data_IF_164194795730
#
_entry.id   IF_164194795730
#
_cell.length_a   1.000
_cell.length_b   1.000
_cell.length_c   1.000
_cell.angle_alpha   90.00
_cell.angle_beta   90.00
_cell.angle_gamma   90.00
#
_symmetry.space_group_name_H-M   'P 1'
#
loop_
_entity.id
_entity.type
_entity.pdbx_description
1 polymer ?
#
# COMPACT_ATOMS: atom_id res chain seq x y z
N UNK A 1 1.39 -0.83 -15.31
CA UNK A 1 1.58 -2.52 -14.82
C UNK A 1 2.13 -3.19 -15.68
N UNK A 2 2.59 -2.68 -16.90
CA UNK A 2 3.08 -3.38 -18.17
C UNK A 2 4.62 -3.87 -17.43
N UNK A 3 4.81 -3.05 -16.61
CA UNK A 3 6.72 -3.49 -16.26
C UNK A 3 6.71 -4.46 -15.42
N UNK A 4 5.53 -5.17 -14.54
CA UNK A 4 5.93 -6.27 -13.80
C UNK A 4 6.05 -7.72 -14.43
N UNK A 5 6.60 -7.95 -14.88
CA UNK A 5 6.61 -9.93 -15.09
C UNK A 5 6.89 -9.58 -16.76
N UNK A 6 6.84 -10.77 -17.63
CA UNK A 6 6.93 -10.88 -19.20
C UNK A 6 5.47 -10.53 -19.67
N UNK A 7 5.83 -10.20 -20.81
CA UNK A 7 4.26 -9.94 -21.67
C UNK A 7 3.37 -11.52 -21.56
N UNK A 8 1.99 -11.22 -21.34
CA UNK A 8 0.98 -12.47 -21.18
C UNK A 8 0.01 -12.66 -22.26
N UNK A 9 0.89 -13.32 -23.44
CA UNK A 9 -0.15 -13.59 -24.15
C UNK A 9 -1.69 -14.28 -23.89
N UNK A 10 -2.52 -13.76 -24.31
CA UNK A 10 -3.99 -14.17 -23.47
C UNK A 10 -4.82 -13.66 -24.74
N UNK A 11 -5.62 -14.46 -25.47
CA UNK A 11 -7.11 -14.58 -26.58
C UNK A 11 -8.04 -13.45 -25.55
N UNK A 12 -8.18 -13.57 -24.63
CA UNK A 12 -9.44 -12.29 -23.79
C UNK A 12 -8.53 -12.01 -22.62
N UNK A 13 -9.05 -11.23 -22.11
CA UNK A 13 -9.12 -10.04 -20.85
C UNK A 13 -10.03 -9.27 -20.40
N UNK A 14 -9.73 -10.11 -19.20
CA UNK A 14 -10.87 -9.23 -17.99
C UNK A 14 -10.33 -8.18 -17.97
N UNK A 15 -11.32 -7.25 -17.51
CA UNK A 15 -10.94 -5.55 -16.38
C UNK A 15 -11.82 -5.59 -15.43
N UNK A 16 -11.42 -5.51 -14.22
CA UNK A 16 -12.06 -5.03 -13.00
C UNK A 16 -12.23 -4.07 -13.03
N UNK A 17 -11.96 -2.75 -13.43
CA UNK A 17 -12.47 -1.34 -13.54
C UNK A 17 -13.76 -0.73 -13.48
N UNK A 18 -14.77 -1.28 -13.72
CA UNK A 18 -16.09 -1.55 -13.31
C UNK A 18 -16.47 -1.86 -12.11
N UNK A 19 -15.71 -2.81 -11.36
CA UNK A 19 -16.29 -3.64 -10.08
C UNK A 19 -15.31 -2.24 -8.97
N UNK A 20 -15.98 -0.98 -9.20
CA UNK A 20 -15.34 0.15 -7.75
C UNK A 20 -16.68 0.41 -7.21
N UNK A 21 -16.44 1.14 -6.16
CA UNK A 21 -16.71 2.04 -5.15
C UNK A 21 -16.62 1.40 -3.57
N UNK A 22 -16.80 2.32 -2.65
CA UNK A 22 -16.81 1.82 -1.04
C UNK A 22 -18.33 1.00 -1.32
N UNK A 23 -18.07 -0.15 0.07
CA UNK A 23 -19.74 -0.61 0.11
C UNK A 23 -19.88 -0.39 1.05
N UNK A 24 -18.57 -0.46 2.51
CA UNK A 24 -18.91 -0.02 3.64
C UNK A 24 -18.14 1.09 4.35
N UNK A 25 -18.22 1.78 5.24
CA UNK A 25 -17.12 2.34 5.92
C UNK A 25 -17.58 2.96 7.51
N UNK A 26 -16.98 1.83 7.97
CA UNK A 26 -17.28 2.49 9.75
C UNK A 26 -16.13 3.25 10.45
N UNK A 27 -15.63 4.49 10.52
CA UNK A 27 -14.48 4.78 11.38
C UNK A 27 -14.19 4.65 12.46
N UNK A 28 -15.21 4.19 13.39
CA UNK A 28 -15.41 4.00 15.09
C UNK A 28 -14.42 2.58 15.19
N UNK A 29 -14.72 1.40 13.40
CA UNK A 29 -14.47 0.28 13.75
C UNK A 29 -13.03 0.12 13.50
N UNK A 30 -12.53 1.49 12.79
CA UNK A 30 -11.41 1.74 11.87
C UNK A 30 -11.29 0.09 10.83
N UNK A 31 -12.28 0.12 9.87
CA UNK A 31 -12.13 -0.06 8.67
C UNK A 31 -13.06 -0.24 7.46
N UNK A 32 -12.35 -0.10 6.13
CA UNK A 32 -13.41 0.20 5.15
C UNK A 32 -13.25 -0.87 4.29
N UNK A 33 -15.05 -1.16 3.67
CA UNK A 33 -14.77 -2.49 2.85
C UNK A 33 -15.21 -1.70 1.43
N UNK A 34 -14.44 -2.01 0.44
CA UNK A 34 -14.18 -1.80 -1.10
C UNK A 34 -14.57 -2.68 -2.14
N UNK A 35 -15.01 -2.16 -3.33
CA UNK A 35 -14.78 -3.49 -4.56
C UNK A 35 -13.13 -2.86 -5.05
N UNK A 36 -12.83 -4.29 -5.80
CA UNK A 36 -11.55 -4.33 -6.18
C UNK A 36 -10.98 -3.87 -7.43
N UNK A 37 -11.78 -2.94 -7.81
CA UNK A 37 -11.09 -1.84 -8.56
C UNK A 37 -11.38 -0.62 -8.68
N UNK A 38 -12.06 -0.45 -7.38
CA UNK A 38 -11.70 0.45 -6.71
C UNK A 38 -10.44 1.55 -6.84
N UNK A 39 -10.31 2.86 -7.53
CA UNK A 39 -8.97 3.52 -7.44
C UNK A 39 -8.66 3.75 -5.93
N UNK A 40 -7.21 3.63 -5.50
CA UNK A 40 -6.96 3.91 -4.28
C UNK A 40 -7.22 5.12 -3.29
N UNK A 41 -6.78 6.47 -4.58
CA UNK A 41 -7.38 7.94 -4.09
C UNK A 41 -8.33 7.91 -3.81
N UNK A 42 -9.70 7.45 -4.26
CA UNK A 42 -11.11 7.48 -4.14
C UNK A 42 -11.56 6.94 -2.42
N UNK A 43 -10.73 5.90 -1.77
CA UNK A 43 -10.40 4.90 -0.59
C UNK A 43 -10.06 6.23 0.37
N UNK A 44 -8.33 6.67 0.04
CA UNK A 44 -7.80 7.91 0.82
C UNK A 44 -8.54 8.98 0.96
N UNK A 45 -9.80 9.96 0.06
CA UNK A 45 -10.63 10.78 -0.30
C UNK A 45 -11.78 10.61 1.23
N UNK A 46 -12.00 9.28 1.68
CA UNK A 46 -13.13 9.00 2.13
C UNK A 46 -12.65 8.84 3.95
N UNK A 47 -11.33 8.15 3.54
CA UNK A 47 -10.72 8.00 5.27
C UNK A 47 -10.22 9.32 5.49
N UNK A 48 -9.80 10.69 4.67
CA UNK A 48 -9.64 11.79 5.30
C UNK A 48 -10.39 12.30 5.49
N UNK A 49 -11.99 12.48 5.34
CA UNK A 49 -12.84 12.98 6.32
C UNK A 49 -13.26 12.74 7.36
N UNK A 50 -12.66 11.83 7.51
CA UNK A 50 -12.73 11.26 9.40
C UNK A 50 -11.45 11.01 9.97
N UNK A 51 -10.04 11.85 9.45
CA UNK A 51 -8.80 12.07 9.86
C UNK A 51 -8.17 10.80 10.01
N UNK A 52 -8.67 9.52 9.00
CA UNK A 52 -7.96 8.27 8.98
C UNK A 52 -7.24 7.83 7.40
N UNK A 53 -6.05 7.17 7.86
CA UNK A 53 -5.38 6.57 6.53
C UNK A 53 -5.10 5.64 6.83
N UNK A 54 -4.65 4.71 5.24
CA UNK A 54 -4.01 3.81 4.54
C UNK A 54 -2.49 3.76 5.56
N UNK A 55 -2.18 3.63 6.78
CA UNK A 55 -1.16 3.49 7.38
C UNK A 55 0.05 2.92 6.36
N UNK A 56 0.00 1.88 5.61
CA UNK A 56 1.03 1.32 4.67
C UNK A 56 1.51 2.25 3.75
N UNK A 57 1.23 3.20 3.67
CA UNK A 57 1.79 4.23 2.83
C UNK A 57 1.65 3.64 1.24
N UNK A 58 0.57 3.87 0.74
CA UNK A 58 0.57 3.49 -0.89
C UNK A 58 1.26 4.73 -1.71
N UNK A 59 2.52 3.86 -2.42
CA UNK A 59 3.19 4.46 -3.50
C UNK A 59 2.34 5.04 -4.76
N UNK A 60 2.58 5.97 -4.97
CA UNK A 60 1.97 6.35 -6.52
C UNK A 60 3.00 5.93 -7.66
N UNK A 61 2.89 4.94 -8.19
CA UNK A 61 3.55 4.49 -9.19
C UNK A 61 3.50 5.19 -10.33
N UNK A 62 2.41 5.97 -10.96
CA UNK A 62 1.89 6.54 -11.85
C UNK A 62 2.41 7.80 -12.00
N UNK A 63 3.04 8.52 -10.94
CA UNK A 63 3.87 9.84 -10.45
C UNK A 63 5.44 9.59 -11.14
N UNK A 64 6.29 8.33 -10.73
CA UNK A 64 7.27 7.69 -10.65
C UNK A 64 7.03 7.54 -12.22
N UNK A 65 6.20 6.74 -12.88
CA UNK A 65 6.64 6.14 -14.49
C UNK A 65 6.32 7.53 -15.09
N UNK A 66 5.12 8.11 -15.07
CA UNK A 66 4.95 9.31 -16.54
C UNK A 66 4.29 10.82 -15.60
N UNK A 67 4.94 10.68 -14.14
CA UNK A 67 4.96 12.41 -13.55
C UNK A 67 2.89 12.44 -13.19
N UNK A 68 2.17 11.63 -13.44
CA UNK A 68 0.75 12.02 -13.76
C UNK A 68 0.50 11.07 -12.29
N UNK A 69 -0.61 11.25 -10.93
CA UNK A 69 -1.01 10.83 -10.25
C UNK A 69 -1.80 9.78 -10.70
N UNK A 70 -1.34 8.54 -10.10
CA UNK A 70 -1.78 7.07 -10.57
C UNK A 70 -1.76 6.35 -9.65
N UNK A 71 -2.27 5.91 -8.28
CA UNK A 71 -1.96 5.07 -7.59
C UNK A 71 -2.03 3.42 -8.03
N UNK A 72 -3.19 3.54 -8.96
CA UNK A 72 -3.96 2.00 -9.22
C UNK A 72 -4.94 2.08 -8.20
N UNK A 73 -5.44 0.62 -8.56
CA UNK A 73 -6.78 -0.07 -7.60
C UNK A 73 -6.25 -0.02 -6.34
N UNK A 74 -7.35 -0.66 -5.42
CA UNK A 74 -7.23 -1.14 -3.91
C UNK A 74 -6.86 -2.85 -3.98
N UNK A 75 -7.73 -3.45 -4.97
CA UNK A 75 -7.28 -4.68 -5.66
C UNK A 75 -5.83 -5.06 -5.81
N UNK A 76 -5.46 -3.87 -6.92
CA UNK A 76 -4.50 -4.22 -7.37
C UNK A 76 -2.84 -3.94 -6.80
N UNK A 77 -2.99 -3.27 -5.35
CA UNK A 77 -2.33 -2.61 -4.02
C UNK A 77 -2.19 -4.22 -3.21
N UNK A 78 -3.11 -4.72 -3.10
CA UNK A 78 -3.21 -5.91 -2.01
C UNK A 78 -2.59 -6.99 -2.88
N UNK A 79 -3.27 -7.25 -4.24
CA UNK A 79 -1.79 -8.10 -4.86
C UNK A 79 -0.16 -7.97 -4.88
N UNK A 80 -0.21 -6.65 -4.87
CA UNK A 80 1.35 -6.76 -4.96
C UNK A 80 1.80 -6.61 -3.50
N UNK A 81 1.15 -6.06 -2.61
CA UNK A 81 1.78 -6.35 -1.03
C UNK A 81 3.05 -4.86 -1.39
N UNK A 82 2.53 -3.92 -1.61
CA UNK A 82 3.19 -2.43 -2.05
C UNK A 82 3.22 -1.67 -0.59
N UNK A 83 3.96 -1.18 0.01
CA UNK A 83 4.25 -0.30 1.14
C UNK A 83 5.09 0.37 1.08
N UNK A 84 4.94 1.54 1.55
CA UNK A 84 6.12 2.71 1.62
C UNK A 84 7.32 2.46 2.72
N UNK A 85 7.57 3.55 3.19
CA UNK A 85 8.81 3.56 4.54
C UNK A 85 8.49 3.32 6.04
N UNK A 86 7.39 3.50 5.99
CA UNK A 86 6.50 3.07 7.36
C UNK A 86 6.65 1.65 7.54
N UNK A 87 6.80 0.56 7.11
CA UNK A 87 6.39 -0.75 6.39
C UNK A 87 7.32 -1.12 7.94
N UNK A 88 8.52 -0.99 8.34
CA UNK A 88 8.76 -1.48 9.63
C UNK A 88 7.98 -1.53 11.09
N UNK A 89 7.11 0.41 10.96
CA UNK A 89 6.35 0.45 12.17
C UNK A 89 4.88 -0.31 11.70
N UNK A 90 4.28 -0.19 10.70
CA UNK A 90 2.95 -0.24 10.38
C UNK A 90 2.51 -1.47 9.94
N UNK A 91 3.51 -2.16 9.25
CA UNK A 91 3.51 -3.19 8.05
C UNK A 91 3.01 -2.99 6.95
N UNK A 92 3.13 -4.48 6.10
CA UNK A 92 2.71 -4.14 4.90
C UNK A 92 1.13 -4.17 4.73
N UNK A 93 0.20 -4.11 3.12
CA UNK A 93 -0.76 -4.53 2.66
C UNK A 93 -1.06 -5.30 3.68
N UNK A 94 -0.63 -6.69 3.63
CA UNK A 94 -0.44 -8.08 3.99
C UNK A 94 -1.32 -7.83 5.76
N UNK A 95 -0.84 -7.03 6.38
CA UNK A 95 -1.01 -6.81 7.80
C UNK A 95 -2.19 -5.80 7.60
N UNK A 96 -2.88 -5.01 7.22
CA UNK A 96 -4.13 -4.18 6.99
C UNK A 96 -5.08 -5.03 6.23
N UNK A 97 -4.69 -6.15 6.17
CA UNK A 97 -6.04 -6.55 5.21
C UNK A 97 -6.91 -8.11 6.23
N UNK A 98 -8.06 -7.56 6.17
CA UNK A 98 -9.21 -8.15 7.65
C UNK A 98 -9.69 -9.18 6.63
N UNK A 99 -10.21 -8.89 4.92
CA UNK A 99 -10.79 -9.72 4.90
C UNK A 99 -11.18 -9.74 3.32
N UNK A 100 -11.30 -10.53 2.39
CA UNK A 100 -11.98 -10.48 1.01
C UNK A 100 -12.93 -11.35 0.59
N UNK A 101 -13.39 -11.14 -0.74
CA UNK A 101 -13.86 -12.19 -1.74
C UNK A 101 -13.48 -11.94 -3.08
N UNK A 102 -13.47 -12.90 -3.27
CA UNK A 102 -12.85 -13.25 -4.79
C UNK A 102 -13.50 -14.51 -5.50
N UNK A 103 -12.60 -14.75 -6.71
CA UNK A 103 -13.11 -15.86 -7.73
C UNK A 103 -11.59 -16.90 -7.47
N UNK A 104 -12.01 -18.35 -7.51
CA UNK A 104 -10.28 -18.88 -7.86
C UNK A 104 -10.55 -19.29 -9.39
N UNK A 105 -9.55 -20.04 -9.29
CA UNK A 105 -9.15 -20.68 -10.95
C UNK A 105 -10.49 -21.60 -11.18
N UNK A 106 -11.29 -22.20 -10.55
CA UNK A 106 -12.12 -23.08 -11.03
C UNK A 106 -13.70 -21.72 -11.08
N UNK A 107 -13.72 -21.44 -10.45
CA UNK A 107 -14.83 -20.36 -10.94
C UNK A 107 -16.30 -20.09 -9.49
N UNK A 108 -14.82 -20.37 -8.54
CA UNK A 108 -16.00 -20.91 -7.52
C UNK A 108 -15.41 -19.64 -6.20
N UNK A 109 -16.76 -18.84 -5.81
CA UNK A 109 -16.65 -17.34 -5.16
C UNK A 109 -15.94 -18.00 -3.71
N UNK A 110 -14.76 -17.64 -3.62
CA UNK A 110 -14.13 -17.70 -2.08
C UNK A 110 -14.32 -16.53 -1.12
N UNK A 111 -14.48 -17.11 -0.29
CA UNK A 111 -14.81 -15.75 1.19
C UNK A 111 -13.50 -15.56 1.99
N UNK A 112 -13.07 -15.02 2.76
CA UNK A 112 -11.93 -15.24 4.07
C UNK A 112 -12.22 -13.96 5.11
N UNK A 113 -12.03 -14.28 6.40
CA UNK A 113 -11.88 -13.30 6.93
C UNK A 113 -13.28 -12.38 7.20
N UNK A 114 -13.35 -11.25 7.78
CA UNK A 114 -14.12 -10.22 7.89
C UNK A 114 -13.85 -8.52 8.37
N UNK A 115 -14.85 -8.47 9.67
CA UNK A 115 -14.73 -6.72 9.81
C UNK A 115 -13.80 -6.67 11.12
N UNK A 116 -13.39 -7.90 11.41
CA UNK A 116 -12.89 -7.90 12.99
C UNK A 116 -11.17 -8.15 12.26
N UNK A 117 -10.40 -7.41 13.80
CA UNK A 117 -9.01 -7.70 13.39
C UNK A 117 -8.60 -9.27 13.60
N UNK A 118 -9.00 -9.84 14.75
CA UNK A 118 -8.97 -11.49 15.47
C UNK A 118 -10.18 -12.75 14.24
N UNK A 119 -9.79 -13.33 13.60
CA UNK A 119 -10.33 -14.14 13.14
C UNK A 119 -9.05 -15.58 13.40
N UNK A 120 -9.95 -16.38 13.85
CA UNK A 120 -8.96 -17.28 14.60
C UNK A 120 -9.57 -18.92 13.97
N UNK A 121 -10.39 -18.74 13.12
CA UNK A 121 -10.83 -20.26 12.49
C UNK A 121 -10.33 -20.69 11.32
N UNK A 122 -9.68 -21.67 10.82
CA UNK A 122 -8.88 -21.73 9.52
C UNK A 122 -7.66 -21.04 9.21
N UNK A 123 -7.22 -21.14 8.14
CA UNK A 123 -6.58 -20.75 7.51
C UNK A 123 -6.72 -19.34 7.17
N UNK A 124 -5.50 -18.23 7.20
CA UNK A 124 -5.93 -17.03 6.77
C UNK A 124 -5.36 -16.63 5.85
N UNK A 125 -6.77 -17.14 4.43
CA UNK A 125 -6.31 -16.68 2.78
C UNK A 125 -6.33 -15.17 2.54
N UNK A 126 -7.11 -14.54 3.44
CA UNK A 126 -6.60 -12.85 3.17
C UNK A 126 -4.70 -12.65 3.11
N UNK A 127 -4.14 -13.32 4.10
CA UNK A 127 -3.20 -12.89 3.84
C UNK A 127 -2.41 -14.07 2.92
N UNK A 128 -2.91 -15.11 2.06
CA UNK A 128 -1.81 -16.03 1.64
C UNK A 128 -2.50 -15.10 0.35
N UNK A 129 -3.60 -14.56 -0.37
CA UNK A 129 -3.76 -13.61 -1.51
C UNK A 129 -2.73 -12.43 -1.73
N UNK A 130 -2.47 -12.15 -0.60
CA UNK A 130 -1.88 -10.57 -0.69
C UNK A 130 -0.85 -11.29 -1.04
N UNK A 131 0.16 -9.94 -1.69
CA UNK A 131 1.07 -10.45 -2.54
C UNK A 131 1.25 -11.77 -3.83
N UNK A 132 0.25 -12.09 -4.02
CA UNK A 132 -0.14 -13.32 -5.25
C UNK A 132 -0.04 -12.78 -6.34
N UNK A 133 0.12 -11.26 -6.68
CA UNK A 133 0.34 -11.12 -8.16
C UNK A 133 -1.19 -11.41 -9.34
N UNK A 134 -2.27 -12.01 -7.81
CA UNK A 134 -3.68 -12.11 -8.85
C UNK A 134 -3.17 -13.73 -9.35
N UNK A 135 -2.07 -14.65 -8.68
CA UNK A 135 -2.11 -15.49 -9.24
C UNK A 135 -2.66 -16.76 -8.68
N UNK A 136 -3.72 -16.44 -7.35
CA UNK A 136 -4.49 -17.19 -6.55
C UNK A 136 -5.75 -17.63 -6.98
N UNK A 137 -6.42 -15.98 -7.17
CA UNK A 137 -7.75 -15.53 -7.22
C UNK A 137 -7.62 -14.22 -8.23
N UNK A 138 -9.14 -13.61 -8.50
CA UNK A 138 -9.30 -12.92 -9.06
C UNK A 138 -10.45 -11.87 -7.79
N UNK A 139 -9.68 -11.24 -7.08
CA UNK A 139 -10.26 -10.39 -6.13
C UNK A 139 -11.32 -9.24 -6.58
N UNK A 140 -12.67 -9.47 -5.85
CA UNK A 140 -13.89 -8.57 -6.07
C UNK A 140 -13.95 -7.79 -4.68
N UNK A 141 -14.21 -8.04 -3.49
CA UNK A 141 -14.08 -7.16 -2.31
C UNK A 141 -12.92 -7.50 -1.66
N UNK A 142 -12.54 -6.36 -1.06
CA UNK A 142 -11.52 -6.08 0.85
C UNK A 142 -11.82 -5.39 1.21
N UNK A 143 -11.66 -5.98 2.46
CA UNK A 143 -11.87 -5.31 3.74
C UNK A 143 -10.27 -4.96 3.96
N UNK A 144 -10.40 -3.19 4.43
CA UNK A 144 -8.83 -3.20 5.03
C UNK A 144 -9.31 -2.69 6.33
N UNK A 145 -8.00 -2.71 7.14
CA UNK A 145 -8.11 -1.71 8.71
C UNK A 145 -7.32 -0.81 8.24
N UNK A 146 -7.98 0.79 8.78
CA UNK A 146 -7.78 1.72 8.76
C UNK A 146 -6.89 2.45 10.27
N UNK A 147 -6.03 3.21 10.13
CA UNK A 147 -5.78 3.64 11.32
C UNK A 147 -5.91 5.32 11.31
N UNK A 148 -6.03 5.68 12.52
CA UNK A 148 -6.42 7.39 12.50
C UNK A 148 -4.68 7.98 12.35
N UNK A 149 -5.16 9.04 11.25
CA UNK A 149 -4.06 9.98 10.57
C UNK A 149 -3.71 10.86 11.90
N UNK A 150 -2.00 10.64 12.11
CA UNK A 150 -1.36 11.21 12.78
C UNK A 150 -1.50 12.97 12.78
N UNK A 151 -1.57 13.48 13.41
CA UNK A 151 -2.11 15.10 13.53
C UNK A 151 -0.59 15.62 13.56
N UNK A 152 0.10 15.48 13.52
CA UNK A 152 1.65 15.89 13.06
C UNK A 152 2.78 15.13 13.15
N UNK A 153 3.77 15.53 12.06
CA UNK A 153 5.28 14.68 11.49
C UNK A 153 5.91 15.78 10.97
N UNK A 154 7.09 15.03 11.08
CA UNK A 154 8.39 15.70 11.16
C UNK A 154 9.48 14.77 10.10
N UNK A 155 10.17 15.13 9.25
CA UNK A 155 10.76 14.60 8.56
C UNK A 155 12.30 15.21 8.97
N UNK A 156 13.02 14.05 9.19
CA UNK A 156 14.60 14.69 9.58
C UNK A 156 15.58 14.00 8.18
N UNK A 157 15.97 15.36 7.78
CA UNK A 157 17.33 14.33 6.56
C UNK A 157 18.39 14.56 7.44
N UNK A 158 19.39 13.68 6.77
CA UNK A 158 20.49 13.23 7.61
C UNK A 158 21.58 12.86 6.24
N UNK A 159 22.68 13.34 6.25
CA UNK A 159 23.88 13.82 4.97
C UNK A 159 24.45 12.24 5.89
N UNK A 160 24.73 10.87 5.32
CA UNK A 160 25.54 9.90 6.08
C UNK A 160 26.48 9.84 4.93
N UNK A 161 28.15 10.00 5.63
CA UNK A 161 29.17 9.99 4.33
C UNK A 161 29.62 8.08 4.20
N UNK A 162 29.00 7.42 4.82
CA UNK A 162 29.42 6.17 4.29
C UNK A 162 28.21 5.02 4.59
N UNK A 163 28.58 3.61 4.47
CA UNK A 163 27.68 2.04 4.46
C UNK A 163 27.74 2.37 5.98
N UNK A 164 28.61 2.15 6.67
CA UNK A 164 28.80 2.03 7.97
C UNK A 164 27.90 2.70 8.87
N UNK A 165 27.71 3.68 8.85
CA UNK A 165 26.70 4.99 9.06
C UNK A 165 25.43 5.57 8.90
N UNK A 166 25.07 4.75 7.77
CA UNK A 166 23.66 4.14 7.29
C UNK A 166 23.26 2.92 8.48
N UNK A 167 24.12 1.64 8.87
CA UNK A 167 23.64 0.80 9.47
C UNK A 167 23.39 1.05 10.85
N UNK A 168 24.56 2.11 11.00
CA UNK A 168 24.51 2.67 12.54
C UNK A 168 23.42 3.16 12.75
N UNK A 169 22.93 4.03 12.37
CA UNK A 169 21.83 5.08 12.29
C UNK A 169 20.25 4.11 12.11
N UNK A 170 20.14 3.23 11.63
CA UNK A 170 18.98 2.41 11.27
C UNK A 170 19.06 1.83 12.41
N UNK A 171 19.86 1.27 12.79
CA UNK A 171 19.77 0.65 14.31
C UNK A 171 19.84 1.40 15.79
N UNK A 172 20.18 2.19 15.72
CA UNK A 172 19.63 3.74 16.69
C UNK A 172 18.15 4.12 16.42
N UNK A 173 17.91 4.12 15.10
CA UNK A 173 16.74 5.14 15.12
C UNK A 173 15.18 3.35 15.37
N UNK A 174 15.66 1.98 15.08
CA UNK A 174 14.77 0.66 15.75
C UNK A 174 14.95 0.97 17.20
N UNK A 175 15.70 1.00 17.75
CA UNK A 175 15.88 1.33 19.35
C UNK A 175 15.44 2.09 19.81
N UNK A 176 15.13 3.51 19.33
CA UNK A 176 14.92 4.95 19.81
C UNK A 176 13.56 4.86 20.47
N UNK A 177 13.44 5.47 21.56
CA UNK A 177 12.25 6.12 22.34
C UNK A 177 11.46 6.75 21.21
N UNK A 178 12.19 7.47 20.45
CA UNK A 178 11.12 8.06 19.75
C UNK A 178 10.51 7.61 18.68
N UNK A 179 9.07 7.83 18.44
CA UNK A 179 7.99 7.40 17.68
C UNK A 179 8.25 7.52 16.12
N UNK A 180 9.60 7.08 15.85
CA UNK A 180 10.14 7.15 14.34
C UNK A 180 9.02 6.21 13.37
N UNK A 181 8.56 6.69 12.56
CA UNK A 181 7.30 5.99 11.95
C UNK A 181 7.65 5.19 10.85
N UNK A 182 8.75 6.23 10.12
CA UNK A 182 9.26 5.66 8.73
C UNK A 182 10.62 6.01 8.14
N UNK A 183 11.36 5.06 7.79
CA UNK A 183 13.09 5.33 7.87
C UNK A 183 13.46 4.97 6.11
N UNK A 184 14.17 5.92 5.42
CA UNK A 184 14.25 5.16 3.98
C UNK A 184 15.98 5.90 4.02
N UNK A 185 16.62 5.33 3.02
CA UNK A 185 17.74 5.71 2.64
C UNK A 185 17.83 5.99 1.22
N UNK A 186 18.20 7.44 0.78
CA UNK A 186 18.29 7.62 -0.79
C UNK A 186 19.66 7.76 -0.88
N UNK A 187 20.26 7.14 -1.82
CA UNK A 187 21.68 6.99 -2.45
C UNK A 187 21.61 8.29 -2.93
N UNK A 188 23.31 8.50 -3.09
CA UNK A 188 23.66 9.38 -3.71
C UNK A 188 22.93 9.34 -5.29
N UNK A 189 22.01 10.42 -5.52
CA UNK A 189 21.73 10.53 -7.34
C UNK A 189 21.77 9.25 -8.08
N UNK A 190 20.86 8.36 -7.98
CA UNK A 190 20.01 7.78 -9.47
C UNK A 190 20.65 8.53 -10.87
N UNK A 191 21.57 7.92 -11.90
CA UNK A 191 21.71 8.54 -13.05
C UNK A 191 20.58 8.16 -13.73
N UNK A 192 19.15 8.75 -13.67
CA UNK A 192 18.29 8.43 -14.47
C UNK A 192 17.33 9.76 -14.16
N UNK A 193 17.70 10.48 -15.55
CA UNK A 193 17.20 11.65 -15.52
C UNK A 193 15.52 11.57 -15.11
N UNK A 194 14.64 10.95 -15.13
CA UNK A 194 13.14 10.93 -15.33
C UNK A 194 12.95 11.10 -13.43
N UNK A 195 13.78 10.59 -12.41
CA UNK A 195 13.88 10.38 -11.04
C UNK A 195 14.66 12.25 -10.43
N UNK A 196 15.76 12.67 -11.34
CA UNK A 196 15.83 13.82 -11.30
C UNK A 196 14.94 14.63 -11.58
N UNK A 197 14.35 14.66 -12.68
CA UNK A 197 13.09 15.49 -13.22
C UNK A 197 12.04 15.50 -11.73
N UNK A 198 11.79 14.36 -11.37
CA UNK A 198 10.80 14.31 -10.76
C UNK A 198 11.08 14.54 -9.09
N UNK A 199 12.02 14.80 -8.45
CA UNK A 199 12.71 14.55 -6.90
C UNK A 199 12.29 15.74 -6.14
N UNK A 200 12.13 16.33 -6.69
CA UNK A 200 11.96 17.57 -5.78
C UNK A 200 9.71 17.77 -5.39
N UNK A 201 9.60 16.92 -6.98
CA UNK A 201 7.90 17.20 -6.72
C UNK A 201 7.59 15.35 -5.47
N UNK A 202 8.87 14.58 -5.11
CA UNK A 202 8.65 13.50 -4.39
C UNK A 202 8.94 13.67 -3.04
N UNK A 203 10.21 15.04 -2.46
CA UNK A 203 10.65 14.98 -1.43
C UNK A 203 10.16 17.15 -1.35
N UNK A 204 8.86 17.02 -1.36
CA UNK A 204 8.67 18.30 -1.31
C UNK A 204 9.10 18.43 0.77
N UNK A 205 10.85 18.74 0.46
CA UNK A 205 11.11 19.50 1.79
C UNK A 205 10.43 20.81 2.09
N UNK A 206 9.88 20.78 3.22
CA UNK A 206 8.95 21.97 3.30
C UNK A 206 10.05 22.88 4.11
N UNK A 207 10.47 23.93 3.67
CA UNK A 207 11.73 25.00 4.10
C UNK A 207 10.99 24.76 5.65
N UNK A 208 12.50 24.49 6.52
CA UNK A 208 12.56 24.67 7.93
C UNK A 208 13.22 25.66 8.31
#
# INVERSE_FOLDING_TARGET
>A
KNFIGNKTQASNKISLSKLSGIIDYFPEELYIKVKAGTPLGDGEKALEKNNQELAFEPIDFGFIENGKSNKGTVGGYLSCNYAGSRRFKVGSVRDHVLGFQGINGKGDIIKSGGTVVKNVTGYDLSKLVTGSFGTLSVLTEITLKVLPKKSFSNTIVIDVKDNKAIYDLFDKISGSSSEVSGATFVPEEPKDENYLKNRDKIFKFNDL
#
